data_IF_309612012090
#
_entry.id   IF_309612012090
#
_cell.length_a   1.000
_cell.length_b   1.000
_cell.length_c   1.000
_cell.angle_alpha   90.00
_cell.angle_beta   90.00
_cell.angle_gamma   90.00
#
_symmetry.space_group_name_H-M   'P 1'
#
loop_
_entity.id
_entity.type
_entity.pdbx_description
1 polymer ?
#
# COMPACT_ATOMS: atom_id res chain seq x y z
N UNK A 1 -27.68 17.30 -11.00
CA UNK A 1 -27.35 15.81 -11.78
C UNK A 1 -27.85 14.74 -11.37
N UNK A 2 -29.44 14.61 -11.27
CA UNK A 2 -30.27 13.35 -11.05
C UNK A 2 -30.46 12.62 -12.13
N UNK A 3 -28.86 12.07 -12.43
CA UNK A 3 -29.60 10.54 -13.84
C UNK A 3 -28.87 9.39 -12.57
N UNK A 4 -30.29 8.82 -12.35
CA UNK A 4 -30.78 7.50 -11.53
C UNK A 4 -29.38 6.04 -11.36
N UNK A 5 -28.02 6.79 -11.43
CA UNK A 5 -27.07 5.75 -10.84
C UNK A 5 -26.88 5.79 -9.30
N UNK A 6 -27.95 5.50 -9.34
CA UNK A 6 -27.52 4.81 -7.60
C UNK A 6 -26.02 4.33 -7.35
N UNK A 7 -25.32 5.32 -6.85
CA UNK A 7 -23.13 4.78 -6.43
C UNK A 7 -23.68 3.82 -5.42
N UNK A 8 -23.44 2.98 -5.67
CA UNK A 8 -23.30 1.98 -4.75
C UNK A 8 -22.25 2.34 -3.83
N UNK A 9 -22.44 2.55 -2.41
CA UNK A 9 -21.06 2.81 -1.51
C UNK A 9 -20.52 1.65 -0.83
N UNK A 10 -20.76 0.44 -1.55
CA UNK A 10 -20.31 -0.51 -1.48
C UNK A 10 -19.49 -1.78 -2.47
N UNK A 11 -19.15 -2.34 -2.20
CA UNK A 11 -18.45 -3.29 -3.39
C UNK A 11 -19.29 -4.35 -3.48
N UNK A 12 -19.74 -4.72 -4.99
CA UNK A 12 -20.97 -5.53 -5.30
C UNK A 12 -20.37 -6.87 -5.63
N UNK A 13 -20.68 -7.78 -5.29
CA UNK A 13 -19.42 -9.34 -6.07
C UNK A 13 -19.91 -9.28 -7.87
N UNK A 14 -21.19 -8.91 -8.16
CA UNK A 14 -21.45 -8.69 -9.45
C UNK A 14 -21.94 -7.24 -10.07
N UNK A 15 -21.81 -6.87 -11.60
CA UNK A 15 -21.97 -5.67 -12.03
C UNK A 15 -22.80 -6.42 -13.11
N UNK A 16 -23.86 -5.77 -13.89
CA UNK A 16 -24.66 -6.45 -15.05
C UNK A 16 -23.85 -6.32 -16.55
N UNK A 17 -22.48 -5.39 -16.07
CA UNK A 17 -22.07 -4.94 -17.53
C UNK A 17 -20.68 -6.04 -17.03
N UNK A 18 -20.00 -6.78 -17.96
CA UNK A 18 -19.19 -7.77 -17.81
C UNK A 18 -17.71 -7.65 -18.47
N UNK A 19 -17.46 -6.46 -18.55
CA UNK A 19 -16.04 -5.58 -19.70
C UNK A 19 -15.22 -6.04 -18.18
N UNK A 20 -16.03 -5.69 -17.21
CA UNK A 20 -14.48 -5.40 -15.61
C UNK A 20 -14.16 -6.87 -15.29
N UNK A 21 -15.00 -7.72 -14.85
CA UNK A 21 -14.55 -9.23 -14.99
C UNK A 21 -14.12 -9.78 -15.79
N UNK A 22 -14.25 -9.86 -16.86
CA UNK A 22 -13.62 -10.79 -17.94
C UNK A 22 -11.86 -9.98 -18.15
N UNK A 23 -11.98 -8.45 -18.00
CA UNK A 23 -10.59 -8.54 -18.06
C UNK A 23 -9.64 -8.37 -16.68
N UNK A 24 -10.45 -8.56 -15.71
CA UNK A 24 -9.77 -9.07 -14.26
C UNK A 24 -9.26 -10.46 -14.99
N UNK A 25 -10.40 -11.73 -15.43
CA UNK A 25 -9.90 -13.21 -15.31
C UNK A 25 -8.90 -13.26 -16.65
N UNK A 26 -8.47 -12.31 -17.46
CA UNK A 26 -7.35 -12.27 -18.32
C UNK A 26 -6.02 -12.16 -17.20
N UNK A 27 -6.46 -11.21 -16.92
CA UNK A 27 -4.89 -10.62 -15.95
C UNK A 27 -4.52 -11.51 -15.00
N UNK A 28 -5.24 -11.92 -14.26
CA UNK A 28 -5.24 -12.77 -12.73
C UNK A 28 -4.27 -13.75 -13.54
N UNK A 29 -4.20 -14.67 -14.64
CA UNK A 29 -3.69 -15.50 -14.89
C UNK A 29 -2.13 -15.25 -15.37
N UNK A 30 -1.89 -14.02 -15.75
CA UNK A 30 -0.79 -13.43 -16.22
C UNK A 30 0.05 -12.85 -15.08
N UNK A 31 -0.41 -12.60 -13.36
CA UNK A 31 0.13 -12.02 -12.42
C UNK A 31 1.54 -12.62 -12.31
N UNK A 32 1.94 -13.69 -12.06
CA UNK A 32 2.87 -14.22 -11.73
C UNK A 32 4.12 -13.59 -12.68
N UNK A 33 3.85 -13.72 -14.22
CA UNK A 33 4.64 -12.95 -15.39
C UNK A 33 5.58 -11.69 -14.70
N UNK A 34 4.52 -10.63 -13.72
CA UNK A 34 5.02 -9.44 -13.77
C UNK A 34 5.72 -9.92 -12.25
N UNK A 35 5.94 -10.55 -11.76
CA UNK A 35 6.41 -10.85 -10.52
C UNK A 35 8.06 -11.25 -10.71
N UNK A 36 8.53 -12.01 -11.95
CA UNK A 36 9.83 -12.37 -12.49
C UNK A 36 10.28 -12.09 -14.17
N UNK A 37 11.29 -11.49 -14.29
CA UNK A 37 11.86 -11.39 -15.09
C UNK A 37 13.18 -12.61 -15.69
N UNK A 38 13.04 -13.32 -16.83
CA UNK A 38 13.96 -14.04 -17.23
C UNK A 38 15.15 -13.45 -18.40
N UNK A 39 16.65 -13.58 -18.06
CA UNK A 39 17.17 -13.44 -19.09
C UNK A 39 18.30 -14.78 -19.72
N UNK A 40 18.87 -14.80 -20.05
CA UNK A 40 20.06 -15.99 -20.25
C UNK A 40 20.96 -16.74 -19.26
N UNK A 41 21.03 -15.61 -18.54
CA UNK A 41 21.85 -16.03 -17.69
C UNK A 41 21.38 -15.43 -16.16
N UNK A 42 20.77 -14.59 -16.07
CA UNK A 42 19.60 -13.73 -15.02
C UNK A 42 18.65 -14.43 -14.65
N UNK A 43 18.22 -14.69 -13.21
CA UNK A 43 16.48 -13.95 -13.17
C UNK A 43 16.57 -13.22 -11.82
N UNK A 44 15.20 -11.98 -12.61
CA UNK A 44 15.10 -11.01 -11.64
C UNK A 44 13.67 -11.16 -11.07
N UNK A 45 13.92 -10.55 -9.68
CA UNK A 45 12.68 -10.54 -8.89
C UNK A 45 11.86 -9.02 -9.09
N UNK A 46 11.12 -9.17 -9.37
CA UNK A 46 10.53 -7.51 -10.07
C UNK A 46 9.43 -7.40 -8.65
N UNK A 47 8.32 -7.95 -8.28
CA UNK A 47 7.65 -8.05 -7.48
C UNK A 47 8.14 -9.15 -6.87
N UNK A 48 8.24 -8.89 -5.06
CA UNK A 48 8.51 -9.85 -4.16
C UNK A 48 7.43 -10.59 -3.43
N UNK A 49 6.12 -10.83 -4.22
CA UNK A 49 5.28 -11.60 -3.98
C UNK A 49 5.75 -12.64 -3.51
N UNK A 50 5.26 -13.29 -2.42
CA UNK A 50 4.93 -14.94 -2.33
C UNK A 50 4.67 -15.97 -3.32
N UNK A 51 5.49 -16.51 -3.79
CA UNK A 51 6.03 -17.63 -4.60
C UNK A 51 6.67 -18.58 -5.25
N UNK A 52 6.95 -18.75 -6.42
CA UNK A 52 8.31 -19.39 -6.41
C UNK A 52 8.66 -19.12 -8.17
N UNK A 53 9.37 -19.16 -8.92
CA UNK A 53 10.29 -19.76 -9.81
C UNK A 53 10.95 -21.20 -10.21
N UNK A 54 11.27 -21.31 -11.35
CA UNK A 54 12.23 -22.08 -11.50
C UNK A 54 13.09 -21.72 -12.98
N UNK A 55 14.74 -21.76 -12.14
CA UNK A 55 15.81 -21.09 -13.29
C UNK A 55 16.61 -22.03 -13.42
N UNK A 56 16.62 -22.78 -14.57
CA UNK A 56 17.66 -24.37 -14.63
C UNK A 56 16.94 -25.09 -13.86
N UNK A 57 18.33 -25.66 -13.26
CA UNK A 57 18.38 -26.58 -12.34
C UNK A 57 17.86 -26.10 -11.06
N UNK A 58 17.54 -24.93 -10.62
CA UNK A 58 17.56 -24.37 -9.14
C UNK A 58 15.80 -23.47 -8.98
N UNK A 59 15.01 -23.88 -8.28
CA UNK A 59 14.00 -23.48 -7.75
C UNK A 59 14.22 -22.39 -6.23
N UNK A 60 13.61 -21.31 -6.86
CA UNK A 60 14.06 -19.64 -6.26
C UNK A 60 12.13 -19.54 -5.65
N UNK A 61 12.81 -19.84 -4.29
CA UNK A 61 11.04 -19.49 -3.69
C UNK A 61 11.05 -18.38 -1.97
N UNK A 62 10.10 -17.38 -2.82
CA UNK A 62 9.71 -16.02 -2.32
C UNK A 62 8.55 -16.43 -1.22
N UNK A 63 8.88 -16.17 0.13
CA UNK A 63 8.42 -16.20 1.35
C UNK A 63 8.36 -14.80 1.86
N UNK A 64 6.79 -13.88 1.71
CA UNK A 64 6.65 -12.67 1.97
C UNK A 64 5.08 -12.12 2.11
N UNK A 65 4.43 -11.31 2.66
CA UNK A 65 3.48 -10.67 2.89
C UNK A 65 3.59 -9.65 2.50
N UNK A 66 4.35 -9.46 1.74
CA UNK A 66 3.93 -8.30 0.55
C UNK A 66 2.68 -7.92 -0.39
N UNK A 67 2.27 -7.35 -0.24
CA UNK A 67 2.51 -5.61 0.06
C UNK A 67 2.39 -5.23 1.77
N UNK A 68 1.35 -5.61 2.34
CA UNK A 68 1.62 -5.76 3.79
C UNK A 68 2.53 -5.57 4.50
N UNK A 69 3.78 -6.28 4.59
CA UNK A 69 4.88 -6.02 5.22
C UNK A 69 6.31 -6.04 4.22
N UNK A 70 7.69 -5.56 4.32
CA UNK A 70 8.24 -5.33 4.16
C UNK A 70 9.34 -6.10 3.79
N UNK A 71 9.48 -7.50 4.95
CA UNK A 71 10.38 -8.82 5.15
C UNK A 71 9.78 -9.71 3.53
N UNK A 72 10.89 -10.49 3.18
CA UNK A 72 11.06 -10.89 2.48
C UNK A 72 12.27 -11.55 2.31
N UNK A 73 12.08 -12.99 2.38
CA UNK A 73 12.99 -14.46 2.36
C UNK A 73 12.82 -15.29 1.29
N UNK A 74 14.29 -15.14 0.85
CA UNK A 74 14.13 -15.61 -0.78
C UNK A 74 15.01 -16.69 -0.27
N UNK A 75 14.55 -18.32 -0.87
CA UNK A 75 15.08 -19.48 -0.60
C UNK A 75 15.56 -20.00 -2.04
N UNK A 76 17.04 -20.65 -2.08
CA UNK A 76 17.47 -21.35 -3.26
C UNK A 76 17.30 -22.55 -3.24
N UNK A 77 16.44 -23.65 -4.06
CA UNK A 77 16.86 -25.09 -3.84
C UNK A 77 17.25 -25.45 -4.96
N UNK A 78 18.36 -26.01 -4.95
CA UNK A 78 19.12 -27.03 -5.80
C UNK A 78 20.55 -26.45 -6.15
N UNK A 79 21.18 -26.63 -7.44
CA UNK A 79 22.51 -26.11 -7.38
C UNK A 79 22.87 -25.49 -8.96
N UNK A 80 23.34 -23.98 -9.00
CA UNK A 80 23.26 -23.44 -10.37
C UNK A 80 23.94 -21.94 -10.47
N UNK A 81 24.67 -22.05 -11.44
CA UNK A 81 25.59 -20.30 -11.51
C UNK A 81 24.66 -20.03 -12.47
N UNK A 82 24.52 -18.41 -11.96
CA UNK A 82 23.29 -17.43 -12.16
C UNK A 82 23.45 -16.19 -11.68
N UNK A 83 23.20 -15.47 -12.17
CA UNK A 83 22.79 -13.91 -11.66
C UNK A 83 21.44 -13.65 -10.73
N UNK A 84 21.41 -13.37 -10.20
CA UNK A 84 20.24 -13.29 -8.97
C UNK A 84 20.01 -11.72 -9.13
N UNK A 85 18.97 -11.05 -9.51
CA UNK A 85 18.59 -9.63 -9.20
C UNK A 85 17.42 -9.52 -8.45
N UNK A 86 17.58 -8.58 -7.54
CA UNK A 86 16.21 -8.34 -6.47
C UNK A 86 16.24 -6.77 -7.24
N UNK A 87 14.65 -6.41 -7.13
CA UNK A 87 13.92 -4.61 -7.44
C UNK A 87 13.50 -4.35 -6.47
N UNK A 88 14.63 -3.26 -6.00
CA UNK A 88 14.24 -2.43 -4.80
C UNK A 88 13.05 -1.25 -5.08
N UNK A 89 11.93 -1.87 -4.77
CA UNK A 89 10.78 -0.37 -5.15
C UNK A 89 11.54 1.14 -4.97
N UNK A 90 10.61 1.88 -5.95
CA UNK A 90 11.07 3.62 -5.47
C UNK A 90 10.45 4.16 -4.82
N UNK A 91 9.95 4.25 -3.93
CA UNK A 91 9.21 4.29 -2.60
C UNK A 91 10.28 3.88 -1.36
N UNK A 92 10.67 2.72 -1.54
CA UNK A 92 12.00 2.47 -0.45
C UNK A 92 13.14 3.20 -0.25
N UNK A 93 13.01 3.81 0.84
CA UNK A 93 14.62 4.56 1.06
C UNK A 93 15.45 3.83 1.49
N UNK A 94 15.10 2.90 2.04
CA UNK A 94 16.54 2.13 3.03
C UNK A 94 15.69 0.77 3.10
N UNK A 95 16.62 -0.25 2.34
CA UNK A 95 16.60 -1.51 2.37
C UNK A 95 17.84 -2.26 3.14
N UNK A 96 17.31 -3.19 4.06
CA UNK A 96 18.18 -3.43 4.16
C UNK A 96 18.60 -5.22 3.92
N UNK A 97 19.44 -5.99 3.62
CA UNK A 97 19.82 -7.11 2.77
C UNK A 97 20.77 -8.25 3.22
N UNK A 98 20.40 -9.42 3.87
CA UNK A 98 21.34 -10.18 3.92
C UNK A 98 21.66 -11.67 3.25
N UNK A 99 22.72 -12.30 3.00
CA UNK A 99 22.72 -13.47 2.90
C UNK A 99 23.58 -14.60 3.37
N UNK A 100 22.66 -15.58 3.64
CA UNK A 100 22.95 -16.42 4.44
C UNK A 100 23.62 -16.12 6.36
N UNK A 101 22.35 -14.71 6.32
CA UNK A 101 22.77 -14.19 7.98
C UNK A 101 23.82 -13.02 7.84
N UNK A 102 24.69 -13.34 6.42
CA UNK A 102 25.74 -12.54 6.28
C UNK A 102 25.09 -11.05 5.93
N UNK A 103 25.27 -9.82 6.83
CA UNK A 103 24.63 -8.25 6.14
C UNK A 103 25.63 -7.93 5.15
N UNK A 104 24.90 -7.19 3.94
CA UNK A 104 24.86 -6.91 2.63
C UNK A 104 24.58 -5.84 2.37
N UNK A 105 23.79 -5.17 3.48
CA UNK A 105 23.26 -3.71 3.06
C UNK A 105 23.96 -2.86 2.83
N UNK A 106 25.23 -2.36 2.59
CA UNK A 106 25.71 -2.02 1.52
C UNK A 106 26.20 -2.14 0.53
N UNK A 107 25.88 -3.04 -0.25
CA UNK A 107 25.97 -3.59 -1.76
C UNK A 107 24.89 -2.10 -2.05
N UNK A 108 25.59 -1.96 -3.30
CA UNK A 108 24.97 -0.56 -3.94
C UNK A 108 23.70 -0.77 -4.78
N UNK A 109 22.61 -0.27 -4.99
CA UNK A 109 21.70 -0.52 -5.83
C UNK A 109 22.70 -0.21 -7.28
N UNK A 110 22.40 -1.13 -8.52
CA UNK A 110 22.47 -0.79 -9.81
C UNK A 110 20.98 -0.54 -10.64
N UNK A 111 20.81 0.18 -11.35
CA UNK A 111 19.35 0.07 -11.78
C UNK A 111 18.22 -0.07 -11.10
N UNK A 112 18.22 0.19 -10.02
CA UNK A 112 16.93 0.01 -8.53
C UNK A 112 16.85 -1.46 -8.28
N UNK A 113 18.27 -2.11 -8.85
CA UNK A 113 18.38 -3.37 -8.30
C UNK A 113 19.62 -3.83 -7.53
N UNK A 114 19.51 -4.54 -6.36
CA UNK A 114 20.20 -5.92 -5.92
C UNK A 114 20.74 -6.64 -6.84
N UNK A 115 22.20 -7.01 -6.98
CA UNK A 115 22.71 -7.96 -7.69
C UNK A 115 23.57 -8.98 -7.38
N UNK A 116 23.54 -10.31 -7.57
CA UNK A 116 24.96 -11.07 -7.49
C UNK A 116 24.70 -11.96 -8.46
N UNK A 117 25.97 -12.45 -8.96
CA UNK A 117 26.30 -13.71 -9.76
C UNK A 117 26.96 -14.42 -8.70
N UNK A 118 26.54 -15.41 -9.03
CA UNK A 118 27.53 -16.70 -7.88
C UNK A 118 26.92 -17.81 -8.10
N UNK A 119 27.88 -18.83 -7.87
CA UNK A 119 27.22 -20.54 -8.09
C UNK A 119 26.16 -20.64 -6.77
N UNK A 120 24.72 -20.21 -7.01
CA UNK A 120 23.78 -20.65 -5.91
C UNK A 120 23.86 -22.30 -5.28
N UNK A 121 23.48 -22.72 -4.12
CA UNK A 121 23.25 -23.98 -3.48
C UNK A 121 22.17 -24.02 -2.89
N UNK A 122 21.65 -25.00 -2.56
CA UNK A 122 20.29 -25.75 -1.83
C UNK A 122 20.85 -25.40 -0.55
N UNK A 123 19.62 -24.48 -0.26
CA UNK A 123 19.80 -24.08 1.17
C UNK A 123 20.36 -22.22 1.11
N UNK A 124 20.90 -21.80 -0.05
CA UNK A 124 21.24 -20.13 -0.11
C UNK A 124 19.71 -19.69 0.13
N UNK A 125 19.79 -18.44 1.24
CA UNK A 125 18.62 -17.51 1.71
C UNK A 125 19.59 -16.37 1.50
N UNK A 126 18.63 -15.87 0.82
CA UNK A 126 18.89 -13.46 0.65
C UNK A 126 17.59 -13.30 1.74
N UNK A 127 17.75 -12.20 2.64
CA UNK A 127 16.72 -12.29 3.22
C UNK A 127 16.80 -10.41 2.89
N UNK A 128 15.89 -9.68 2.98
CA UNK A 128 15.64 -8.81 2.62
C UNK A 128 14.34 -7.82 2.91
N UNK A 129 14.81 -6.92 3.74
CA UNK A 129 13.81 -5.90 4.31
C UNK A 129 13.76 -4.74 3.92
N UNK A 130 12.73 -4.09 3.39
CA UNK A 130 12.24 -2.84 2.73
C UNK A 130 11.27 -2.25 4.06
N UNK A 131 12.01 -0.93 4.58
CA UNK A 131 11.50 -0.18 5.34
C UNK A 131 10.23 0.42 5.24
N UNK A 132 8.95 0.45 5.80
CA UNK A 132 8.09 0.73 5.33
C UNK A 132 7.18 1.96 6.41
N UNK A 133 7.59 3.18 6.54
CA UNK A 133 7.30 4.06 7.50
C UNK A 133 5.85 4.37 7.29
N UNK A 134 4.80 5.04 8.48
CA UNK A 134 3.68 5.96 7.65
C UNK A 134 4.22 7.38 7.05
N UNK A 135 3.91 7.95 5.92
CA UNK A 135 4.32 8.75 5.78
C UNK A 135 2.93 9.61 5.19
N UNK A 136 3.40 10.83 5.62
CA UNK A 136 2.21 11.83 4.79
C UNK A 136 2.52 12.43 3.58
N UNK A 137 1.90 12.36 2.35
CA UNK A 137 1.91 12.95 1.44
C UNK A 137 1.05 14.23 0.86
N UNK A 138 1.87 15.18 0.39
CA UNK A 138 1.17 16.10 -0.23
C UNK A 138 1.65 16.40 -1.58
N UNK A 139 0.58 16.99 -2.51
CA UNK A 139 0.53 16.64 -3.92
C UNK A 139 1.16 18.28 -4.02
N UNK A 140 1.99 18.53 -4.92
CA UNK A 140 2.58 19.31 -5.64
C UNK A 140 1.15 20.88 -5.99
N UNK A 141 1.65 22.12 -5.72
CA UNK A 141 0.56 23.26 -6.02
C UNK A 141 0.09 22.99 -7.55
N UNK A 142 0.32 22.43 -8.49
CA UNK A 142 -0.50 22.43 -9.56
C UNK A 142 -1.57 21.29 -9.97
N UNK A 143 -0.98 20.48 -8.70
CA UNK A 143 -2.55 19.54 -8.29
C UNK A 143 -3.49 20.11 -7.80
N UNK A 144 -4.54 20.89 -7.93
CA UNK A 144 -5.42 21.95 -7.48
C UNK A 144 -6.28 21.61 -6.64
N UNK A 145 -6.87 20.26 -7.16
CA UNK A 145 -7.59 19.02 -6.37
C UNK A 145 -7.45 18.61 -4.79
N UNK A 146 -5.83 18.99 -4.67
CA UNK A 146 -5.23 18.28 -3.63
C UNK A 146 -4.66 19.52 -2.61
N UNK A 147 -5.02 20.91 -3.26
CA UNK A 147 -4.72 22.13 -1.99
C UNK A 147 -5.21 21.83 -0.92
N UNK A 148 -4.09 22.16 0.25
CA UNK A 148 -4.92 22.42 1.48
C UNK A 148 -5.07 20.70 1.86
N UNK A 149 -4.52 19.73 1.08
CA UNK A 149 -4.89 18.19 1.55
C UNK A 149 -3.60 16.97 2.14
N UNK A 150 -3.68 16.51 2.84
CA UNK A 150 -2.73 15.16 2.64
C UNK A 150 -3.05 13.58 3.07
N UNK A 151 -2.06 13.10 2.18
CA UNK A 151 -2.62 11.60 2.23
C UNK A 151 -2.13 11.19 2.52
N UNK A 152 -2.20 9.63 3.26
CA UNK A 152 -1.41 8.46 4.22
C UNK A 152 -0.54 7.39 3.24
N UNK A 153 0.35 7.30 2.89
CA UNK A 153 0.77 6.29 2.96
C UNK A 153 1.61 5.46 3.27
N UNK A 154 2.09 3.92 3.08
CA UNK A 154 2.70 3.40 4.08
C UNK A 154 3.41 2.26 3.06
N UNK A 155 4.89 1.96 2.55
CA UNK A 155 5.50 1.53 1.50
C UNK A 155 4.60 1.63 0.09
N UNK A 156 4.23 0.82 -0.39
CA UNK A 156 3.16 0.38 -1.97
C UNK A 156 1.85 0.94 -1.24
N UNK A 157 0.89 1.06 -0.39
CA UNK A 157 0.04 0.96 0.29
C UNK A 157 -0.30 2.29 0.46
N UNK A 158 -1.51 2.85 -0.09
CA UNK A 158 -2.43 3.98 0.12
C UNK A 158 -3.38 3.73 1.21
N UNK A 159 -3.53 4.45 2.15
CA UNK A 159 -4.67 4.42 2.77
C UNK A 159 -5.83 5.31 2.70
N UNK A 160 -7.12 5.15 3.28
CA UNK A 160 -8.65 5.51 2.98
C UNK A 160 -9.03 5.77 4.17
N UNK A 161 -9.59 6.89 4.77
CA UNK A 161 -10.05 7.06 5.83
C UNK A 161 -12.05 6.95 5.64
N UNK A 162 -12.51 6.23 6.34
CA UNK A 162 -14.16 5.54 5.81
C UNK A 162 -15.04 6.28 7.14
N UNK A 163 -15.95 6.72 6.81
CA UNK A 163 -16.80 7.44 7.74
C UNK A 163 -17.54 6.14 8.82
N UNK A 164 -17.51 4.91 8.07
CA UNK A 164 -17.95 3.58 9.09
C UNK A 164 -17.19 3.47 10.16
N UNK A 165 -15.80 3.95 10.42
CA UNK A 165 -14.57 3.51 11.34
C UNK A 165 -14.55 4.85 12.34
N UNK A 166 -15.06 6.26 11.70
CA UNK A 166 -14.82 7.48 12.21
C UNK A 166 -16.23 8.32 13.09
N UNK A 167 -17.20 7.31 12.68
CA UNK A 167 -18.70 7.74 13.16
C UNK A 167 -18.50 9.46 12.61
N UNK A 168 -18.10 9.71 11.53
CA UNK A 168 -18.22 11.32 10.69
C UNK A 168 -17.43 11.24 9.46
N UNK A 169 -18.09 12.12 8.40
CA UNK A 169 -18.28 12.07 6.83
C UNK A 169 -16.87 12.37 6.78
N UNK A 170 -15.88 11.10 6.26
CA UNK A 170 -14.32 12.35 5.96
C UNK A 170 -14.10 13.55 5.93
N UNK A 171 -14.89 13.95 4.76
CA UNK A 171 -15.40 15.28 4.41
C UNK A 171 -14.93 16.12 5.72
N UNK A 172 -15.29 16.07 7.01
CA UNK A 172 -15.46 16.76 7.84
C UNK A 172 -14.12 16.86 9.11
N UNK A 173 -13.26 16.13 8.45
CA UNK A 173 -12.19 15.41 8.97
C UNK A 173 -10.89 15.93 8.74
N UNK A 174 -9.94 16.35 9.89
CA UNK A 174 -8.52 17.00 9.20
C UNK A 174 -7.53 16.38 9.86
N UNK A 175 -6.62 15.89 9.02
CA UNK A 175 -5.61 14.98 9.56
C UNK A 175 -4.40 15.97 10.36
N UNK A 176 -4.09 15.38 11.66
CA UNK A 176 -2.89 15.76 12.16
C UNK A 176 -1.66 14.81 11.36
N UNK A 177 -0.86 16.34 10.31
CA UNK A 177 0.11 15.23 9.81
C UNK A 177 1.17 15.01 10.42
N UNK A 178 1.39 15.37 12.07
CA UNK A 178 2.47 14.66 13.14
C UNK A 178 1.90 14.18 13.94
N UNK A 179 0.74 13.24 13.30
CA UNK A 179 0.33 11.99 14.74
C UNK A 179 1.27 11.18 14.51
N UNK A 180 1.63 10.37 15.60
CA UNK A 180 1.72 9.12 16.25
C UNK A 180 0.93 8.01 15.15
N UNK A 181 1.33 7.05 14.66
CA UNK A 181 0.48 6.04 14.03
C UNK A 181 0.41 4.97 14.98
N UNK A 182 -0.41 4.56 14.90
CA UNK A 182 -0.80 2.83 15.85
C UNK A 182 -1.09 2.16 14.82
N UNK A 183 -0.24 0.71 14.72
CA UNK A 183 -1.23 -0.05 13.62
C UNK A 183 -2.21 -0.91 14.86
N UNK A 184 -3.13 -1.31 14.07
CA UNK A 184 -4.25 -1.84 14.67
C UNK A 184 -5.14 -3.02 13.87
N UNK A 185 -5.24 -4.06 14.07
CA UNK A 185 -6.24 -5.05 13.38
C UNK A 185 -7.56 -4.55 13.07
N UNK A 186 -8.33 -4.57 12.19
CA UNK A 186 -9.18 -4.07 11.76
C UNK A 186 -10.19 -5.17 11.48
N UNK A 187 -11.27 -5.33 12.43
CA UNK A 187 -12.41 -6.29 11.84
C UNK A 187 -12.74 -6.16 10.35
N UNK A 188 -13.22 -7.33 9.72
CA UNK A 188 -13.90 -7.69 8.39
C UNK A 188 -12.97 -7.08 7.72
N UNK A 189 -11.65 -6.88 7.28
CA UNK A 189 -10.47 -7.02 6.46
C UNK A 189 -9.69 -7.90 6.70
N UNK A 190 -8.67 -8.87 5.43
CA UNK A 190 -7.69 -9.83 5.77
C UNK A 190 -7.32 -9.86 6.76
N UNK A 191 -6.73 -10.92 7.22
CA UNK A 191 -5.71 -11.75 7.90
C UNK A 191 -4.32 -11.01 7.73
N UNK A 192 -3.66 -10.40 8.87
CA UNK A 192 -2.21 -9.69 8.47
C UNK A 192 -2.18 -8.31 7.62
N UNK A 193 -3.38 -7.82 7.68
CA UNK A 193 -3.74 -6.34 7.21
C UNK A 193 -4.14 -5.08 8.39
N UNK A 194 -3.02 -4.76 8.62
CA UNK A 194 -3.28 -3.72 9.66
C UNK A 194 -4.29 -2.25 9.06
N UNK A 195 -5.00 -1.44 10.15
CA UNK A 195 -5.13 -0.56 9.73
C UNK A 195 -4.45 0.87 10.73
N UNK A 196 -4.13 1.82 10.54
CA UNK A 196 -3.67 2.77 11.06
C UNK A 196 -4.22 4.08 12.18
N UNK A 197 -4.19 3.77 12.87
CA UNK A 197 -4.66 4.78 14.04
C UNK A 197 -3.77 5.76 14.51
N UNK A 198 -4.35 7.39 13.68
CA UNK A 198 -3.68 8.36 14.24
C UNK A 198 -4.99 9.50 14.77
N UNK A 199 -4.39 10.92 14.61
CA UNK A 199 -4.70 11.88 15.64
C UNK A 199 -5.07 13.33 14.07
N UNK A 200 -6.40 13.90 14.88
CA UNK A 200 -6.90 14.69 14.24
C UNK A 200 -8.03 15.51 14.48
N UNK A 201 -8.90 16.11 13.96
CA UNK A 201 -10.47 17.28 14.34
C UNK A 201 -11.16 16.77 13.42
N UNK A 202 -12.33 16.79 13.98
CA UNK A 202 -13.49 16.79 13.35
C UNK A 202 -14.24 18.29 13.14
N UNK A 203 -14.70 18.79 12.17
CA UNK A 203 -14.97 20.26 11.66
C UNK A 203 -16.20 20.13 11.89
N UNK A 204 -16.95 20.70 13.35
CA UNK A 204 -18.68 20.86 13.07
C UNK A 204 -18.98 22.35 12.47
N UNK A 205 -20.46 22.66 11.89
CA UNK A 205 -20.86 23.96 12.24
C UNK A 205 -22.05 24.30 13.21
N UNK A 206 -22.48 25.03 13.27
CA UNK A 206 -23.92 25.31 13.92
C UNK A 206 -24.62 25.22 13.41
N UNK A 207 -26.00 24.54 13.72
CA UNK A 207 -27.17 23.60 13.56
C UNK A 207 -28.13 24.36 12.35
N UNK A 208 -27.92 25.70 12.74
CA UNK A 208 -28.29 26.76 12.17
C UNK A 208 -28.18 27.38 10.57
N UNK A 209 -26.67 27.04 10.34
CA UNK A 209 -25.90 27.52 9.13
C UNK A 209 -26.47 27.29 7.62
N UNK A 210 -26.94 28.22 6.85
CA UNK A 210 -27.14 28.29 5.63
C UNK A 210 -26.16 27.93 4.76
N UNK A 211 -26.15 27.20 4.01
CA UNK A 211 -25.25 27.17 2.50
C UNK A 211 -23.82 27.61 2.63
N UNK A 212 -24.46 28.63 2.94
CA UNK A 212 -23.58 30.25 3.05
C UNK A 212 -23.21 30.78 3.99
N UNK A 213 -22.25 30.83 5.13
CA UNK A 213 -22.36 31.46 6.83
C UNK A 213 -21.10 32.19 7.26
N UNK A 214 -21.41 32.69 7.80
CA UNK A 214 -19.87 33.31 8.64
C UNK A 214 -19.56 33.18 10.10
N UNK A 215 -20.62 31.93 10.27
CA UNK A 215 -20.10 31.72 11.86
C UNK A 215 -18.66 30.87 11.59
N UNK A 216 -17.24 30.73 12.79
CA UNK A 216 -16.91 30.35 12.89
C UNK A 216 -16.50 28.94 13.17
N UNK A 217 -15.95 27.97 12.62
CA UNK A 217 -16.09 26.71 13.02
C UNK A 217 -15.93 26.02 14.19
N UNK A 218 -16.35 25.33 14.63
CA UNK A 218 -15.50 24.51 16.03
C UNK A 218 -15.07 22.81 15.54
N UNK A 219 -14.11 22.75 16.08
CA UNK A 219 -13.00 21.79 16.18
C UNK A 219 -12.69 21.25 17.32
N UNK A 220 -13.38 19.52 17.15
CA UNK A 220 -13.44 18.42 18.65
C UNK A 220 -12.10 17.75 17.77
N UNK A 221 -11.15 17.34 18.72
CA UNK A 221 -10.26 16.41 18.71
C UNK A 221 -10.67 15.04 18.72
N UNK A 222 -10.31 14.46 17.44
CA UNK A 222 -10.55 13.01 17.22
C UNK A 222 -9.68 12.27 17.04
N UNK A 223 -9.83 10.62 17.11
CA UNK A 223 -9.40 9.55 16.40
C UNK A 223 -9.85 9.24 15.60
N UNK A 224 -8.68 9.08 14.46
CA UNK A 224 -8.50 9.02 13.33
C UNK A 224 -8.47 7.38 12.35
N UNK A 225 -9.36 6.40 12.32
CA UNK A 225 -8.87 5.39 11.86
C UNK A 225 -8.84 5.34 9.88
N UNK A 226 -7.75 4.81 9.69
CA UNK A 226 -7.58 4.32 8.12
C UNK A 226 -7.53 3.26 7.37
N UNK A 227 -7.84 2.71 6.54
CA UNK A 227 -7.27 1.26 6.13
C UNK A 227 -6.57 1.51 4.59
N UNK A 228 -6.55 0.30 4.24
CA UNK A 228 -5.51 0.53 3.06
C UNK A 228 -6.67 0.62 1.96
N UNK A 229 -6.58 1.43 1.12
CA UNK A 229 -7.65 1.87 0.41
C UNK A 229 -7.58 0.91 -0.52
N UNK A 230 -6.99 -0.65 -0.99
CA UNK A 230 -7.66 -1.69 -1.96
C UNK A 230 -8.52 -2.31 -1.33
N UNK A 231 -8.78 -2.04 -0.03
CA UNK A 231 -9.79 -2.48 0.83
C UNK A 231 -11.07 -1.75 1.07
N UNK A 232 -10.93 -0.75 1.29
CA UNK A 232 -12.21 0.07 1.18
C UNK A 232 -14.16 -0.15 0.61
N UNK A 233 -14.86 0.13 1.34
CA UNK A 233 -15.77 -0.78 1.44
C UNK A 233 -15.84 -1.42 1.05
N UNK A 234 -15.29 -2.83 2.08
CA UNK A 234 -15.61 -4.17 1.61
C UNK A 234 -16.46 -4.53 2.89
N UNK A 235 -16.59 -3.55 3.77
CA UNK A 235 -17.32 -4.05 5.30
C UNK A 235 -18.91 -3.54 5.97
N UNK A 236 -19.22 -2.40 4.50
CA UNK A 236 -20.18 -1.83 4.32
C UNK A 236 -20.73 -0.20 3.56
N UNK A 237 -21.71 0.04 3.21
CA UNK A 237 -21.69 1.44 2.92
C UNK A 237 -21.11 2.27 3.73
N UNK A 238 -20.35 3.17 2.57
CA UNK A 238 -19.48 3.99 3.59
C UNK A 238 -19.29 5.49 2.66
N UNK A 239 -18.56 6.41 2.62
CA UNK A 239 -17.85 7.60 2.49
C UNK A 239 -16.67 7.07 2.50
N UNK A 240 -15.74 7.48 1.79
CA UNK A 240 -14.28 7.41 1.85
C UNK A 240 -14.06 8.81 1.76
N UNK A 241 -12.47 8.72 2.12
CA UNK A 241 -11.61 9.74 1.41
C UNK A 241 -10.12 9.58 1.77
N UNK A 242 -9.57 9.79 0.56
CA UNK A 242 -7.38 9.24 0.68
C UNK A 242 -7.21 10.85 0.64
N UNK A 243 -7.62 11.62 -0.12
CA UNK A 243 -7.14 13.20 0.93
C UNK A 243 -8.06 14.11 1.41
N UNK A 244 -7.48 13.73 2.80
CA UNK A 244 -7.96 14.90 3.89
C UNK A 244 -7.49 15.91 4.39
N UNK A 245 -8.46 16.99 4.33
CA UNK A 245 -7.60 18.52 5.14
C UNK A 245 -6.41 18.08 6.24
N UNK A 246 -5.69 19.14 5.84
CA UNK A 246 -4.53 19.35 6.58
C UNK A 246 -5.08 20.15 7.91
N UNK A 247 -4.78 19.22 9.39
CA UNK A 247 -4.88 20.36 9.85
C UNK A 247 -3.82 21.63 10.69
N UNK A 248 -3.01 21.19 10.21
CA UNK A 248 -2.11 22.86 10.55
C UNK A 248 -2.31 23.66 9.03
N UNK A 249 -2.82 24.52 9.39
CA UNK A 249 -2.96 25.51 8.57
C UNK A 249 -4.37 26.01 8.55
N UNK A 250 -5.57 25.65 9.16
CA UNK A 250 -6.70 26.59 9.61
C UNK A 250 -6.53 27.26 10.93
#
# INVERSE_FOLDING_TARGET
WEHGVTYARERRPWFSCSCCPTSFCRFLPQLASFCWSYGQSELRLEIPAAGQATFRNCQVEVQSQYPYDGHIRIVFHGQEPFTFSCRIPGWCRNASVSLNGQDLSSLQRQNGCLTWKRLWQDGDVVELSLAMPVEIVRADLRVSACRGRVAIRRGPLVYAVEGLDNAADPGSLLLDPESAWQFEAVEGLPEGTLGLRGKGWKESLPDDCGLYFSATPQFEAVSILAVPYALWQNRGDSRMSVWLRNGKGC
#
